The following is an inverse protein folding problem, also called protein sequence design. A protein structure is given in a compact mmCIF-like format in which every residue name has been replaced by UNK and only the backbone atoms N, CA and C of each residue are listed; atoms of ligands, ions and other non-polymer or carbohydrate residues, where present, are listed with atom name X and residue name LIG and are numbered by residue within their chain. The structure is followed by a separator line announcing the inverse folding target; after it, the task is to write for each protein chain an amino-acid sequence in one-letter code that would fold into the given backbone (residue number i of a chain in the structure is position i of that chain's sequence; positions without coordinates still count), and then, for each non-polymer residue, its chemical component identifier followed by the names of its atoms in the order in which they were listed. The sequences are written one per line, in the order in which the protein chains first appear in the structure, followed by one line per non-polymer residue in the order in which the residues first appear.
data_IF_316658116185
#
_entry.id   IF_316658116185
#
_cell.length_a   1.000
_cell.length_b   1.000
_cell.length_c   1.000
_cell.angle_alpha   90.00
_cell.angle_beta   90.00
_cell.angle_gamma   90.00
#
_symmetry.space_group_name_H-M   'P 1'
#
loop_
_entity.id
_entity.type
_entity.pdbx_description
1 polymer ?
#
# COMPACT_ATOMS: atom_id res chain seq x y z
N UNK A 1 24.24 -0.75 -9.34
CA UNK A 1 22.78 -0.73 -9.55
C UNK A 1 22.97 -0.45 -11.17
N UNK A 2 22.21 -0.78 -12.08
CA UNK A 2 21.95 -0.02 -13.23
C UNK A 2 22.45 1.59 -13.53
N UNK A 3 22.86 2.07 -14.61
CA UNK A 3 22.88 3.51 -14.44
C UNK A 3 21.84 4.59 -14.83
N UNK A 4 20.98 3.75 -15.67
CA UNK A 4 19.55 4.13 -15.60
C UNK A 4 18.82 4.35 -14.39
N UNK A 5 19.09 3.31 -13.82
CA UNK A 5 18.13 3.63 -12.06
C UNK A 5 19.03 4.49 -10.99
N UNK A 6 20.29 4.80 -11.12
CA UNK A 6 20.68 6.00 -10.89
C UNK A 6 20.68 7.43 -10.94
N UNK A 7 20.66 7.16 -12.41
CA UNK A 7 19.69 8.63 -13.34
C UNK A 7 18.59 9.38 -12.24
N UNK A 8 17.42 8.23 -12.87
CA UNK A 8 16.22 8.25 -12.38
C UNK A 8 16.21 8.28 -10.66
N UNK A 9 16.98 8.11 -9.80
CA UNK A 9 16.73 8.06 -8.62
C UNK A 9 16.98 9.38 -8.42
N UNK A 10 18.41 10.42 -8.65
CA UNK A 10 18.91 11.69 -8.79
C UNK A 10 17.32 12.50 -8.93
N UNK A 11 16.40 12.20 -10.00
CA UNK A 11 15.47 13.14 -10.26
C UNK A 11 14.40 12.74 -9.26
N UNK A 12 14.07 11.57 -8.75
CA UNK A 12 13.45 11.31 -7.49
C UNK A 12 13.80 12.17 -6.12
N UNK A 13 15.25 11.96 -5.91
CA UNK A 13 15.85 12.54 -4.81
C UNK A 13 15.26 14.29 -4.92
N UNK A 14 15.91 14.83 -6.27
CA UNK A 14 15.51 16.31 -6.26
C UNK A 14 14.20 16.48 -5.95
N UNK A 15 13.43 16.07 -6.76
CA UNK A 15 11.68 16.26 -6.48
C UNK A 15 11.53 16.24 -4.43
N UNK A 16 11.83 15.05 -4.24
CA UNK A 16 11.71 14.57 -2.47
C UNK A 16 12.39 15.57 -1.60
N UNK A 17 13.38 15.73 -1.96
CA UNK A 17 14.40 16.71 -1.09
C UNK A 17 14.11 18.19 -1.35
N UNK A 18 12.98 18.73 -2.49
CA UNK A 18 13.40 20.06 -2.63
C UNK A 18 14.43 20.66 -3.33
N UNK A 19 15.67 19.94 -3.85
CA UNK A 19 16.52 20.03 -4.53
C UNK A 19 16.66 20.23 -6.21
N UNK A 20 16.91 21.69 -6.46
CA UNK A 20 16.89 22.13 -7.61
C UNK A 20 18.11 21.49 -8.53
N UNK A 21 19.05 20.39 -8.07
CA UNK A 21 20.62 20.03 -8.01
C UNK A 21 20.51 19.59 -9.65
N UNK A 22 21.65 20.09 -10.97
CA UNK A 22 21.06 19.63 -12.35
C UNK A 22 21.43 18.12 -12.12
N UNK A 23 20.21 17.54 -13.12
CA UNK A 23 20.44 16.15 -13.31
C UNK A 23 20.46 16.04 -14.81
N UNK A 24 21.85 15.54 -14.96
CA UNK A 24 22.47 15.54 -16.52
C UNK A 24 21.84 13.90 -17.25
N UNK A 25 20.40 13.91 -17.72
CA UNK A 25 20.22 13.02 -19.09
C UNK A 25 20.68 13.19 -20.33
N UNK A 26 21.40 11.95 -20.86
CA UNK A 26 21.88 12.23 -21.78
C UNK A 26 20.40 11.65 -22.66
N UNK A 27 20.43 12.07 -24.16
CA UNK A 27 19.60 12.27 -25.21
C UNK A 27 19.07 10.57 -25.49
N UNK A 28 20.30 9.92 -25.52
CA UNK A 28 19.70 7.84 -25.28
C UNK A 28 18.56 7.81 -24.33
N UNK A 29 18.90 8.01 -23.36
CA UNK A 29 18.50 7.44 -21.59
C UNK A 29 16.91 8.31 -21.41
N UNK A 30 16.95 9.52 -22.29
CA UNK A 30 15.82 10.00 -22.20
C UNK A 30 14.14 9.25 -22.05
N UNK A 31 14.35 8.46 -22.88
CA UNK A 31 12.68 7.43 -23.76
C UNK A 31 13.06 6.55 -22.04
N UNK A 32 14.01 5.53 -22.16
CA UNK A 32 13.96 4.70 -20.95
C UNK A 32 13.30 5.47 -19.64
N UNK A 33 14.17 6.61 -19.50
CA UNK A 33 13.54 7.69 -18.12
C UNK A 33 12.17 7.90 -17.96
N UNK A 34 11.80 8.27 -19.08
CA UNK A 34 10.37 8.26 -19.11
C UNK A 34 9.31 7.14 -18.66
N UNK A 35 9.66 5.72 -19.71
CA UNK A 35 9.21 4.58 -18.97
C UNK A 35 9.18 3.68 -17.82
N UNK A 36 10.45 4.39 -17.23
CA UNK A 36 10.39 3.50 -15.92
C UNK A 36 9.91 4.75 -14.93
N UNK A 37 9.50 6.15 -15.55
CA UNK A 37 8.82 7.20 -14.43
C UNK A 37 6.98 6.58 -14.95
N UNK A 38 6.63 6.12 -16.52
CA UNK A 38 5.68 5.60 -16.44
C UNK A 38 4.86 4.39 -15.15
N UNK A 39 6.07 3.50 -15.87
CA UNK A 39 5.91 2.21 -14.93
C UNK A 39 6.17 2.42 -13.20
N UNK A 40 6.61 3.55 -12.51
CA UNK A 40 6.61 3.22 -11.65
C UNK A 40 6.12 5.07 -10.97
N UNK A 41 4.64 5.55 -11.85
CA UNK A 41 3.85 6.57 -11.48
C UNK A 41 4.14 7.84 -11.10
N UNK A 42 5.36 7.92 -11.37
CA UNK A 42 6.01 9.22 -11.15
C UNK A 42 6.83 10.06 -12.46
N UNK A 43 5.57 10.51 -13.71
CA UNK A 43 5.80 11.16 -14.74
C UNK A 43 6.14 12.34 -14.51
N UNK A 44 5.65 13.20 -13.93
CA UNK A 44 5.37 14.83 -13.32
C UNK A 44 7.09 15.07 -12.91
N UNK A 45 7.35 14.12 -12.18
CA UNK A 45 9.02 14.03 -11.64
C UNK A 45 9.83 14.60 -12.74
N UNK A 46 9.47 13.21 -13.71
CA UNK A 46 10.60 13.66 -15.37
C UNK A 46 10.35 14.42 -16.18
N UNK A 47 8.97 15.01 -16.41
CA UNK A 47 8.47 16.04 -17.18
C UNK A 47 9.74 16.98 -17.49
N UNK A 48 10.16 17.71 -17.06
CA UNK A 48 11.22 18.83 -16.96
C UNK A 48 12.31 18.48 -17.90
N UNK A 49 12.97 16.85 -17.61
CA UNK A 49 14.13 16.62 -18.46
C UNK A 49 13.37 15.78 -19.60
N UNK A 50 11.95 15.58 -19.68
CA UNK A 50 12.04 15.44 -21.39
C UNK A 50 12.15 16.63 -22.20
N UNK A 51 11.75 17.95 -21.93
CA UNK A 51 11.65 18.61 -22.82
C UNK A 51 12.65 18.63 -24.00
N UNK A 52 11.78 19.35 -24.82
CA UNK A 52 12.53 18.97 -26.25
C UNK A 52 12.50 17.87 -27.11
N UNK A 53 12.02 16.75 -26.47
CA UNK A 53 12.02 15.72 -27.03
C UNK A 53 10.51 15.09 -27.64
N UNK A 54 10.56 13.63 -28.52
CA UNK A 54 9.37 13.59 -29.00
C UNK A 54 8.37 12.83 -28.35
N UNK A 55 8.54 12.45 -26.66
CA UNK A 55 8.22 11.75 -25.95
C UNK A 55 7.62 13.01 -24.84
N UNK A 56 7.95 14.17 -24.85
CA UNK A 56 6.96 15.33 -23.62
C UNK A 56 6.00 15.38 -23.96
N UNK A 57 5.50 15.96 -25.33
CA UNK A 57 3.83 15.63 -25.77
C UNK A 57 3.22 14.76 -25.10
N UNK A 58 3.31 13.29 -24.93
CA UNK A 58 2.99 12.35 -24.39
C UNK A 58 2.95 12.31 -22.57
N UNK A 59 3.97 12.67 -22.50
CA UNK A 59 4.52 12.75 -20.72
C UNK A 59 3.65 13.71 -20.03
N UNK A 60 3.26 15.03 -20.79
CA UNK A 60 2.98 16.35 -20.67
C UNK A 60 1.32 15.94 -20.49
N UNK A 61 0.44 14.87 -21.39
CA UNK A 61 -0.78 14.55 -21.41
C UNK A 61 -0.75 13.67 -20.29
N UNK A 62 -0.31 12.60 -19.53
CA UNK A 62 -0.04 11.85 -19.04
C UNK A 62 -0.16 12.82 -17.78
N UNK A 63 0.80 13.90 -17.35
CA UNK A 63 1.18 14.54 -16.09
C UNK A 63 -0.37 15.25 -15.54
N UNK A 64 -0.82 15.71 -17.15
CA UNK A 64 -2.42 16.97 -17.39
C UNK A 64 -3.98 15.48 -16.03
N UNK A 65 -3.53 14.32 -17.34
CA UNK A 65 -4.78 13.13 -16.87
C UNK A 65 -4.37 12.85 -15.47
N UNK A 66 -3.57 12.88 -14.74
CA UNK A 66 -2.65 12.61 -13.46
C UNK A 66 -3.42 13.78 -12.38
N UNK A 67 -3.26 15.41 -12.86
CA UNK A 67 -3.57 16.08 -12.01
C UNK A 67 -5.47 16.17 -12.55
N UNK A 68 -5.97 15.95 -13.46
CA UNK A 68 -7.40 16.02 -13.22
C UNK A 68 -8.06 14.82 -12.56
N UNK A 69 -7.42 13.66 -12.94
CA UNK A 69 -7.64 12.67 -12.09
C UNK A 69 -7.61 12.71 -9.97
N UNK A 70 -6.88 13.71 -9.77
CA UNK A 70 -6.71 14.26 -8.52
C UNK A 70 -8.08 14.80 -8.08
N UNK A 71 -8.25 15.76 -9.26
CA UNK A 71 -9.48 16.74 -8.22
C UNK A 71 -11.07 15.63 -8.48
N UNK A 72 -10.71 14.94 -9.39
CA UNK A 72 -11.73 13.87 -9.18
C UNK A 72 -11.75 12.91 -8.01
N UNK A 73 -11.12 12.32 -7.44
CA UNK A 73 -10.97 11.77 -5.96
C UNK A 73 -11.12 12.33 -5.42
N UNK A 74 -10.76 13.99 -5.14
CA UNK A 74 -10.83 14.70 -4.07
C UNK A 74 -12.32 14.79 -4.29
N UNK A 75 -12.96 15.18 -5.13
CA UNK A 75 -14.45 15.00 -5.40
C UNK A 75 -15.75 14.07 -4.44
N UNK A 76 -14.91 12.91 -5.19
CA UNK A 76 -15.00 11.69 -4.28
C UNK A 76 -15.22 11.32 -3.17
N UNK A 77 -13.72 11.97 -2.58
CA UNK A 77 -13.70 11.53 -1.06
C UNK A 77 -14.47 12.29 -0.43
N UNK A 78 -14.76 13.42 -1.09
CA UNK A 78 -15.50 14.81 -0.02
C UNK A 78 -16.58 13.96 -0.02
N UNK A 79 -17.85 13.99 -1.29
CA UNK A 79 -19.23 13.37 -1.14
C UNK A 79 -19.44 11.91 -0.25
N UNK A 80 -18.33 11.16 -0.43
CA UNK A 80 -18.71 10.04 0.23
C UNK A 80 -18.16 10.18 1.84
N UNK A 81 -17.37 10.90 2.23
CA UNK A 81 -17.21 10.88 3.80
C UNK A 81 -18.03 11.99 4.27
N UNK A 82 -18.54 13.19 3.49
CA UNK A 82 -19.35 14.03 3.96
C UNK A 82 -20.96 12.86 4.02
N UNK A 83 -21.01 12.50 3.26
CA UNK A 83 -22.58 11.24 3.42
C UNK A 83 -22.15 10.14 4.44
N UNK A 84 -21.04 9.61 5.04
CA UNK A 84 -20.97 8.72 6.24
C UNK A 84 -20.72 9.53 7.01
N UNK A 85 -19.70 11.10 7.56
CA UNK A 85 -19.91 11.91 8.77
C UNK A 85 -21.32 12.52 9.48
N UNK A 86 -21.90 13.23 8.05
CA UNK A 86 -23.64 13.84 8.06
C UNK A 86 -24.85 12.59 8.92
N UNK A 87 -24.18 11.50 8.80
CA UNK A 87 -25.65 10.24 9.21
C UNK A 87 -24.26 9.74 10.30
N UNK A 88 -23.84 10.40 11.05
CA UNK A 88 -23.14 10.05 12.51
C UNK A 88 -22.65 8.55 12.35
N UNK A 89 -21.66 8.11 11.44
CA UNK A 89 -20.77 7.00 10.83
C UNK A 89 -19.37 7.45 11.07
N UNK A 90 -18.36 7.64 11.92
CA UNK A 90 -17.07 7.54 11.95
C UNK A 90 -16.53 7.53 11.43
N UNK A 91 -15.29 7.96 10.36
CA UNK A 91 -15.03 7.63 9.19
C UNK A 91 -13.18 7.95 9.50
N UNK A 92 -12.28 7.59 8.80
CA UNK A 92 -10.77 7.98 8.90
C UNK A 92 -10.25 7.95 7.54
N UNK A 93 -9.58 9.14 6.48
CA UNK A 93 -9.04 8.97 5.85
C UNK A 93 -7.94 8.75 5.57
N UNK A 94 -8.14 7.17 4.57
CA UNK A 94 -6.32 6.82 4.56
C UNK A 94 -5.75 7.16 2.82
N UNK A 95 -4.57 7.23 3.31
CA UNK A 95 -4.03 7.31 1.79
C UNK A 95 -4.55 8.32 0.76
N UNK A 96 -4.57 8.20 -0.36
CA UNK A 96 -5.22 8.98 -1.21
C UNK A 96 -4.70 10.36 -1.48
N UNK A 97 -5.92 11.59 -0.93
CA UNK A 97 -5.12 13.02 -1.12
C UNK A 97 -5.16 13.26 0.36
N UNK A 98 -4.66 12.33 1.43
CA UNK A 98 -4.45 12.73 2.56
C UNK A 98 -2.81 12.89 2.20
N UNK A 99 -2.34 11.92 1.63
CA UNK A 99 -0.98 11.68 1.64
C UNK A 99 -0.53 12.86 0.22
N UNK A 100 -1.26 13.00 -0.46
CA UNK A 100 -1.08 13.62 -2.04
C UNK A 100 -0.83 14.93 -1.42
N UNK A 101 -1.48 15.74 -0.19
CA UNK A 101 -1.16 16.91 0.34
C UNK A 101 0.04 17.70 0.94
N UNK A 102 0.91 16.15 1.10
CA UNK A 102 2.75 16.65 1.45
C UNK A 102 3.53 16.64 0.08
N UNK A 103 2.86 15.94 -0.92
CA UNK A 103 3.62 16.39 -2.19
C UNK A 103 4.12 17.98 -2.28
N UNK A 104 5.41 18.45 -3.25
CA UNK A 104 5.52 19.85 -3.76
C UNK A 104 4.41 20.25 -5.21
N UNK A 105 3.63 19.48 -5.41
CA UNK A 105 2.27 19.71 -6.16
C UNK A 105 1.18 18.49 -5.76
N UNK A 106 0.61 18.43 -4.81
CA UNK A 106 -0.25 17.17 -4.67
C UNK A 106 -1.23 16.57 -6.09
N UNK A 107 -1.31 17.27 -6.50
CA UNK A 107 -1.93 16.79 -8.06
C UNK A 107 -0.86 15.05 -8.67
N UNK A 108 0.55 15.83 -8.65
CA UNK A 108 1.52 14.62 -9.02
C UNK A 108 1.52 13.13 -8.18
N UNK A 109 0.73 13.33 -6.94
CA UNK A 109 0.29 11.94 -5.99
C UNK A 109 -0.38 11.40 -7.47
N UNK A 110 -0.06 10.48 -7.77
CA UNK A 110 -1.11 9.19 -8.91
C UNK A 110 -2.00 8.66 -7.22
N UNK A 111 -3.00 8.93 -7.73
CA UNK A 111 -4.40 8.50 -7.21
C UNK A 111 -5.05 7.05 -7.76
N UNK A 112 -5.65 6.56 -7.01
CA UNK A 112 -6.95 5.06 -7.73
C UNK A 112 -7.87 5.49 -7.42
N UNK A 113 -8.05 4.61 -6.03
CA UNK A 113 -8.84 4.26 -4.83
C UNK A 113 -9.53 5.45 -4.25
N UNK A 114 -10.53 5.21 -3.49
CA UNK A 114 -10.49 6.45 -1.52
C UNK A 114 -11.06 4.72 -0.83
N UNK A 115 -9.67 4.73 0.45
CA UNK A 115 -9.37 4.05 1.02
C UNK A 115 -10.22 5.21 2.70
N UNK A 116 -10.97 4.38 3.05
CA UNK A 116 -11.88 4.77 4.79
C UNK A 116 -11.71 3.70 5.20
N UNK A 117 -11.29 3.84 6.92
CA UNK A 117 -11.39 3.55 7.75
C UNK A 117 -12.53 3.20 8.98
N UNK A 118 -12.95 2.32 9.27
CA UNK A 118 -14.25 2.52 9.95
C UNK A 118 -14.04 2.25 11.50
N UNK A 119 -12.98 2.68 12.33
CA UNK A 119 -12.51 2.22 13.38
C UNK A 119 -13.80 1.64 14.40
N UNK A 120 -15.17 2.01 14.12
CA UNK A 120 -16.14 1.43 15.19
C UNK A 120 -16.76 0.13 14.64
N UNK A 121 -16.19 -0.85 14.77
CA UNK A 121 -17.20 -2.38 14.80
C UNK A 121 -18.71 -2.35 14.53
N UNK A 122 -19.11 -1.88 14.70
CA UNK A 122 -20.87 -1.29 15.08
C UNK A 122 -21.48 -0.19 13.93
N UNK A 123 -20.88 0.13 13.46
CA UNK A 123 -21.00 1.21 12.22
C UNK A 123 -21.36 0.48 10.91
N UNK A 124 -20.28 -0.54 10.96
CA UNK A 124 -20.32 -1.50 9.78
C UNK A 124 -21.64 -1.51 9.24
N UNK A 125 -22.56 -1.90 9.74
CA UNK A 125 -23.59 -2.68 9.16
C UNK A 125 -24.66 -1.49 8.67
N UNK A 126 -24.28 -0.46 9.37
CA UNK A 126 -25.20 1.15 9.03
C UNK A 126 -24.39 1.97 7.40
N UNK A 127 -22.95 1.77 7.89
CA UNK A 127 -22.36 2.16 6.36
C UNK A 127 -22.80 1.36 5.29
N UNK A 128 -22.53 -0.11 5.40
CA UNK A 128 -22.89 -0.47 4.52
C UNK A 128 -24.37 -0.40 3.73
N UNK A 129 -25.61 -0.17 4.71
CA UNK A 129 -27.18 -0.39 4.44
C UNK A 129 -26.69 1.53 3.52
N UNK A 130 -26.09 2.09 4.38
CA UNK A 130 -25.84 3.98 4.17
C UNK A 130 -25.96 4.01 2.26
N UNK A 131 -24.82 3.58 2.44
CA UNK A 131 -23.89 3.64 0.43
C UNK A 131 -24.89 2.66 0.05
N UNK A 132 -25.28 1.70 0.34
CA UNK A 132 -25.96 0.57 -0.75
C UNK A 132 -27.11 1.46 -1.19
N UNK A 133 -28.05 2.39 -0.65
CA UNK A 133 -29.13 3.41 -0.38
C UNK A 133 -28.68 4.27 -1.05
N UNK A 134 -27.28 4.83 -1.02
CA UNK A 134 -26.76 6.28 -1.88
C UNK A 134 -26.10 5.52 -3.04
N UNK A 135 -26.52 4.42 -3.66
CA UNK A 135 -25.77 3.77 -5.07
C UNK A 135 -24.71 3.36 -5.43
N UNK A 136 -24.11 3.17 -4.35
CA UNK A 136 -22.78 2.13 -3.93
C UNK A 136 -22.98 0.57 -4.26
N UNK A 137 -22.20 0.16 -5.12
CA UNK A 137 -22.11 -0.94 -5.79
C UNK A 137 -21.54 -1.77 -4.76
N UNK A 138 -21.87 -2.78 -4.05
CA UNK A 138 -21.04 -4.06 -3.72
C UNK A 138 -20.05 -4.80 -4.82
N UNK A 139 -19.05 -5.04 -5.00
CA UNK A 139 -18.19 -5.75 -5.84
C UNK A 139 -18.11 -7.01 -5.72
N UNK A 140 -18.50 -7.39 -4.29
CA UNK A 140 -18.49 -9.07 -3.67
C UNK A 140 -16.94 -9.43 -3.43
N UNK A 141 -16.53 -8.31 -3.43
CA UNK A 141 -14.38 -9.11 -3.37
C UNK A 141 -14.40 -10.09 -2.00
N UNK A 142 -13.80 -10.62 -1.92
CA UNK A 142 -13.37 -11.53 -0.84
C UNK A 142 -12.01 -11.10 0.01
N UNK A 143 -12.56 -9.80 0.40
CA UNK A 143 -11.31 -9.47 1.78
C UNK A 143 -11.49 -9.50 3.16
N UNK A 144 -10.70 -10.00 4.13
CA UNK A 144 -10.67 -9.72 5.27
C UNK A 144 -10.35 -8.62 6.30
N UNK A 145 -10.61 -7.70 5.67
CA UNK A 145 -9.99 -5.83 6.49
C UNK A 145 -11.42 -5.22 5.65
N UNK A 146 -11.44 -5.25 4.41
CA UNK A 146 -12.46 -4.15 3.68
C UNK A 146 -13.26 -4.52 3.38
N UNK A 147 -14.77 -3.89 2.43
CA UNK A 147 -16.11 -3.84 1.37
C UNK A 147 -15.45 -2.46 0.61
N UNK A 148 -15.41 -3.54 -0.90
CA UNK A 148 -15.14 -2.96 -2.19
C UNK A 148 -16.52 -2.28 -3.03
N UNK A 149 -16.65 -0.97 -2.62
CA UNK A 149 -17.95 -0.82 -3.06
C UNK A 149 -17.41 0.23 -4.84
N UNK A 150 -18.04 0.02 -5.64
CA UNK A 150 -18.30 0.63 -7.33
C UNK A 150 -19.33 1.97 -7.07
N UNK A 151 -18.61 3.21 -7.21
CA UNK A 151 -19.59 4.33 -7.50
C UNK A 151 -19.63 4.75 -8.95
N UNK A 152 -20.63 5.04 -9.55
CA UNK A 152 -21.19 5.96 -10.89
C UNK A 152 -21.52 7.33 -10.82
N UNK A 153 -20.79 8.20 -10.97
CA UNK A 153 -21.72 9.32 -10.81
C UNK A 153 -22.60 9.43 -11.87
N UNK A 154 -23.64 9.73 -12.09
CA UNK A 154 -24.92 9.65 -13.38
C UNK A 154 -24.39 10.74 -13.87
N UNK A 155 -24.38 12.19 -13.81
CA UNK A 155 -23.79 13.26 -14.95
C UNK A 155 -23.05 12.99 -15.30
N UNK A 156 -21.70 12.45 -15.26
CA UNK A 156 -20.56 11.72 -15.75
C UNK A 156 -19.88 10.55 -16.63
N UNK A 157 -21.36 9.45 -16.18
CA UNK A 157 -20.94 7.98 -16.27
C UNK A 157 -19.31 7.41 -15.66
N UNK A 158 -18.80 8.37 -14.95
CA UNK A 158 -17.26 7.95 -14.14
C UNK A 158 -17.65 7.16 -13.40
N UNK A 159 -16.87 6.11 -12.93
CA UNK A 159 -16.93 5.28 -11.61
C UNK A 159 -15.46 5.13 -10.74
N UNK A 160 -15.58 5.28 -9.33
CA UNK A 160 -14.83 5.22 -8.41
C UNK A 160 -14.89 3.92 -7.52
N UNK A 161 -13.99 3.52 -7.38
CA UNK A 161 -13.35 2.43 -6.31
C UNK A 161 -13.37 3.00 -4.78
N UNK A 162 -14.29 2.86 -3.84
CA UNK A 162 -14.08 3.00 -2.15
C UNK A 162 -14.04 1.28 -1.86
N UNK A 163 -12.63 1.43 -1.20
CA UNK A 163 -12.12 0.40 -0.02
C UNK A 163 -12.88 0.76 1.24
N UNK A 164 -13.89 0.26 1.81
CA UNK A 164 -14.42 0.61 3.60
C UNK A 164 -13.72 -0.50 4.34
N UNK A 165 -12.44 0.40 4.44
CA UNK A 165 -11.79 -0.45 6.13
C UNK A 165 -12.38 -0.97 7.24
N UNK A 166 -13.39 -2.18 7.47
CA UNK A 166 -13.38 -2.49 9.07
C UNK A 166 -11.99 -3.26 9.60
N UNK A 167 -10.83 -2.89 9.44
CA UNK A 167 -10.17 -3.23 10.07
C UNK A 167 -8.27 -3.00 9.23
N UNK A 168 -7.37 -1.79 9.64
CA UNK A 168 -7.04 -1.16 9.21
C UNK A 168 -5.97 -1.45 8.11
N UNK A 169 -5.95 -3.12 8.12
CA UNK A 169 -4.63 -3.95 7.30
C UNK A 169 -5.30 -5.93 7.17
N UNK A 170 -5.05 -6.62 6.13
CA UNK A 170 -5.37 -7.76 6.29
C UNK A 170 -4.37 -8.42 7.16
N UNK A 171 -5.18 -9.94 7.88
CA UNK A 171 -4.71 -10.74 8.95
C UNK A 171 -3.35 -11.63 8.62
N UNK A 172 -2.40 -11.32 9.14
CA UNK A 172 -1.10 -11.81 9.39
C UNK A 172 -1.12 -13.86 9.78
N UNK A 173 -0.09 -14.25 9.88
CA UNK A 173 0.00 -15.76 9.90
C UNK A 173 0.41 -15.21 11.72
N UNK A 174 1.06 -14.71 11.69
CA UNK A 174 1.98 -14.04 13.08
C UNK A 174 0.90 -13.61 14.16
N UNK A 175 -0.06 -14.02 15.29
CA UNK A 175 -0.81 -13.78 15.81
C UNK A 175 -0.70 -12.23 16.54
N UNK A 176 0.28 -12.13 17.10
CA UNK A 176 0.78 -11.25 17.90
C UNK A 176 0.88 -9.88 17.09
N UNK A 177 1.44 -9.66 15.80
CA UNK A 177 1.24 -8.39 14.94
C UNK A 177 -0.01 -7.96 14.44
N UNK A 178 -1.06 -9.11 14.64
CA UNK A 178 -2.61 -8.72 14.72
C UNK A 178 -2.90 -7.91 15.88
N UNK A 179 -2.79 -8.67 17.30
CA UNK A 179 -2.89 -8.15 18.74
C UNK A 179 -2.28 -6.93 18.11
N UNK A 180 -1.32 -6.08 18.19
CA UNK A 180 -0.86 -4.74 18.30
C UNK A 180 -1.54 -4.16 17.48
N UNK A 181 -1.47 -4.26 15.75
CA UNK A 181 -2.81 -3.68 14.95
C UNK A 181 -4.06 -3.16 15.57
N UNK A 182 -4.79 -3.93 15.64
CA UNK A 182 -5.74 -4.24 16.34
C UNK A 182 -6.30 -3.77 17.52
N UNK A 183 -4.72 -3.35 18.55
CA UNK A 183 -4.97 -2.51 19.48
C UNK A 183 -4.45 -1.07 19.42
N UNK A 184 -3.56 -0.94 18.32
CA UNK A 184 -3.16 0.49 18.25
C UNK A 184 -4.47 1.47 17.36
N UNK A 185 -5.26 0.37 16.36
CA UNK A 185 -6.31 1.16 15.42
C UNK A 185 -7.30 0.95 16.25
N UNK A 186 -7.85 0.48 17.52
CA UNK A 186 -9.02 -0.36 18.26
C UNK A 186 -9.55 1.33 18.53
N UNK A 187 -11.09 1.80 18.47
CA UNK A 187 -11.97 2.92 18.72
C UNK A 187 -11.35 3.35 20.16
N UNK A 188 -11.27 2.26 20.86
CA UNK A 188 -11.02 3.12 22.67
C UNK A 188 -9.23 3.77 22.44
N UNK A 189 -8.37 3.27 22.04
CA UNK A 189 -6.89 3.59 21.52
C UNK A 189 -6.77 4.70 20.24
N UNK A 190 -7.90 5.20 19.30
CA UNK A 190 -7.16 5.69 17.92
C UNK A 190 -8.26 7.44 18.28
N UNK A 191 -7.74 8.13 18.54
CA UNK A 191 -8.67 9.18 18.34
C UNK A 191 -7.51 10.10 17.33
N UNK A 192 -8.71 10.26 16.25
CA UNK A 192 -8.27 10.58 14.99
C UNK A 192 -7.68 12.15 14.68
N UNK A 193 -6.81 12.24 13.97
CA UNK A 193 -6.03 13.92 13.93
C UNK A 193 -6.88 14.19 12.76
N UNK A 194 -6.58 15.92 12.05
CA UNK A 194 -7.74 16.47 11.29
C UNK A 194 -6.48 17.47 10.59
N UNK A 195 -6.08 16.87 9.33
CA UNK A 195 -5.74 17.27 8.09
C UNK A 195 -6.65 18.27 7.47
N UNK A 196 -6.00 19.70 7.06
CA UNK A 196 -6.93 20.44 6.05
C UNK A 196 -6.10 20.14 4.35
N UNK A 197 -7.37 19.96 3.49
CA UNK A 197 -6.88 19.31 2.51
C UNK A 197 -8.19 19.95 1.41
N UNK A 198 -7.26 21.02 0.76
CA UNK A 198 -8.09 21.92 0.36
C UNK A 198 -9.19 22.96 1.11
N UNK A 199 -8.40 23.35 2.07
CA UNK A 199 -9.70 24.35 3.03
C UNK A 199 -10.45 23.43 3.43
N UNK A 200 -10.58 22.59 3.39
CA UNK A 200 -11.39 21.35 4.15
C UNK A 200 -10.72 20.28 5.52
N UNK A 201 -11.93 20.43 6.52
CA UNK A 201 -11.07 19.39 7.06
C UNK A 201 -11.26 17.81 7.01
N UNK A 202 -10.34 16.85 6.85
CA UNK A 202 -10.71 15.65 7.03
C UNK A 202 -9.97 14.93 8.13
N UNK A 203 -10.62 13.70 8.59
CA UNK A 203 -10.64 13.09 10.26
C UNK A 203 -9.35 12.09 9.07
N UNK A 204 -7.48 12.20 9.57
CA UNK A 204 -6.93 11.41 9.35
C UNK A 204 -6.21 10.55 10.86
N UNK A 205 -5.28 9.36 10.33
CA UNK A 205 -5.00 8.67 11.33
C UNK A 205 -3.74 9.91 11.65
N UNK A 206 -3.45 9.72 13.27
CA UNK A 206 -2.21 11.06 14.04
C UNK A 206 -1.16 10.23 13.59
N UNK A 207 -0.13 11.11 13.69
CA UNK A 207 1.18 10.83 12.95
C UNK A 207 2.21 9.36 13.22
N UNK A 208 2.08 9.32 14.32
CA UNK A 208 2.89 8.33 14.51
C UNK A 208 1.97 7.02 13.80
N UNK A 209 0.78 6.54 14.32
CA UNK A 209 0.07 5.47 13.74
C UNK A 209 -0.03 5.94 11.98
N UNK A 210 -0.02 6.73 11.31
CA UNK A 210 0.15 6.98 10.03
C UNK A 210 1.51 6.47 9.69
N UNK A 211 2.47 6.26 9.90
CA UNK A 211 3.68 6.25 10.00
C UNK A 211 3.68 4.37 10.21
N UNK A 212 3.01 3.92 11.09
CA UNK A 212 2.79 2.26 11.16
C UNK A 212 2.07 1.91 10.36
N UNK A 213 1.04 2.30 9.93
CA UNK A 213 0.20 1.98 8.19
C UNK A 213 0.79 2.05 7.30
N UNK A 214 1.62 2.99 7.03
CA UNK A 214 2.09 3.16 5.84
C UNK A 214 3.33 2.22 5.69
N UNK A 215 4.20 1.50 7.10
CA UNK A 215 4.83 0.69 7.32
C UNK A 215 4.26 -1.03 6.89
N UNK A 216 2.81 -1.08 7.49
CA UNK A 216 1.99 -2.30 7.02
C UNK A 216 1.31 -2.20 5.40
N UNK A 217 1.11 -1.07 4.49
CA UNK A 217 0.58 -0.57 3.47
C UNK A 217 2.21 -1.62 2.71
N UNK A 218 3.07 -0.92 2.98
CA UNK A 218 3.94 -1.31 2.24
C UNK A 218 4.10 -2.88 2.26
N UNK A 219 4.23 -3.60 3.23
CA UNK A 219 4.11 -4.50 3.68
C UNK A 219 3.51 -5.30 2.78
N UNK A 220 1.88 -4.90 3.21
CA UNK A 220 0.33 -5.39 2.26
C UNK A 220 1.51 -5.82 0.57
N UNK A 221 1.74 -4.95 -0.21
CA UNK A 221 1.97 -5.00 -1.44
C UNK A 221 3.21 -5.67 -1.31
N UNK A 222 4.41 -5.17 -0.07
CA UNK A 222 5.77 -6.28 -0.91
C UNK A 222 5.36 -7.71 -0.59
N UNK A 223 4.28 -8.11 0.11
CA UNK A 223 4.44 -9.68 0.28
C UNK A 223 3.42 -9.89 -1.06
N UNK A 224 2.36 -9.74 -1.34
CA UNK A 224 1.22 -9.42 -2.51
C UNK A 224 1.79 -9.53 -3.73
N UNK A 225 2.17 -8.47 -4.20
CA UNK A 225 2.23 -7.77 -5.40
C UNK A 225 3.84 -6.97 -6.04
N UNK A 226 4.60 -6.57 -5.29
CA UNK A 226 5.51 -6.26 -4.89
C UNK A 226 4.90 -4.25 -5.07
N UNK A 227 5.36 -3.05 -4.57
CA UNK A 227 5.53 -1.78 -4.86
C UNK A 227 5.94 -0.87 -5.74
N UNK A 228 5.87 0.17 -6.47
CA UNK A 228 6.56 0.83 -6.65
C UNK A 228 6.91 2.08 -5.94
N UNK A 229 7.75 3.01 -6.46
CA UNK A 229 8.79 3.73 -5.35
C UNK A 229 7.79 4.58 -5.06
N UNK A 230 6.51 4.60 -5.48
CA UNK A 230 5.76 6.24 -4.94
C UNK A 230 5.21 5.84 -3.51
N UNK A 231 5.29 4.56 -3.32
CA UNK A 231 5.05 4.40 -1.56
C UNK A 231 6.49 5.01 -0.93
N UNK A 232 8.04 4.78 -1.42
CA UNK A 232 8.91 5.68 -0.80
C UNK A 232 8.63 6.83 -0.75
N UNK A 233 8.61 7.40 -1.72
CA UNK A 233 7.93 9.25 -1.86
C UNK A 233 6.85 9.97 -0.60
N UNK A 234 5.46 8.71 -0.98
CA UNK A 234 4.99 9.34 0.27
C UNK A 234 5.46 9.20 1.78
N UNK A 235 6.11 8.25 1.97
CA UNK A 235 6.96 7.54 3.28
C UNK A 235 7.83 9.09 3.25
N UNK A 236 8.97 9.55 2.57
CA UNK A 236 9.61 10.99 2.57
C UNK A 236 8.71 11.92 3.19
N UNK A 237 7.73 12.31 2.08
CA UNK A 237 6.98 13.46 2.79
C UNK A 237 6.28 13.42 3.21
N UNK A 238 5.83 12.61 3.85
CA UNK A 238 4.97 12.35 5.13
C UNK A 238 5.88 12.40 6.37
N UNK A 239 7.28 11.57 6.43
CA UNK A 239 8.26 12.08 7.80
C UNK A 239 8.83 13.23 7.60
N UNK A 240 9.13 14.53 6.82
CA UNK A 240 9.92 15.73 6.63
C UNK A 240 8.84 16.45 7.17
N UNK A 241 7.51 16.19 6.40
CA UNK A 241 6.16 17.16 7.43
C UNK A 241 6.03 16.84 9.16
N UNK A 242 5.84 15.39 9.66
CA UNK A 242 5.52 15.12 10.66
C UNK A 242 6.76 14.61 11.64
N UNK A 243 7.55 15.18 11.58
CA UNK A 243 9.29 14.88 11.97
C UNK A 243 9.22 15.18 13.49
N UNK A 244 8.24 16.21 14.04
CA UNK A 244 8.10 16.37 15.17
C UNK A 244 6.95 15.66 16.38
N UNK A 245 6.18 15.66 15.64
CA UNK A 245 4.69 14.77 15.90
C UNK A 245 4.69 13.50 15.87
N UNK A 246 6.02 12.84 15.26
CA UNK A 246 6.02 11.22 15.54
C UNK A 246 6.83 11.10 16.81
N UNK A 247 6.23 9.88 17.99
CA UNK A 247 6.80 9.50 18.54
C UNK A 247 7.94 8.16 18.27
N UNK A 248 8.74 8.30 17.92
CA UNK A 248 9.64 7.61 17.25
C UNK A 248 9.91 6.00 18.57
N UNK A 249 9.87 5.86 19.61
CA UNK A 249 10.26 4.89 20.51
C UNK A 249 8.95 4.32 20.63
N UNK A 250 7.73 4.90 20.08
CA UNK A 250 6.34 3.81 20.29
C UNK A 250 6.48 3.58 19.20
N UNK A 251 6.54 3.73 17.55
CA UNK A 251 6.53 3.03 16.84
C UNK A 251 7.69 1.93 16.26
N UNK A 252 9.09 2.38 17.18
CA UNK A 252 10.18 1.22 17.71
C UNK A 252 9.19 -0.21 18.21
N UNK A 253 8.53 0.50 19.15
CA UNK A 253 7.84 -1.02 19.98
C UNK A 253 7.08 -1.72 19.35
N UNK A 254 6.55 -1.12 18.60
CA UNK A 254 5.21 -1.74 17.73
C UNK A 254 5.49 -2.45 16.34
N UNK A 255 6.77 -1.92 16.08
CA UNK A 255 7.56 -2.45 14.32
C UNK A 255 8.26 -3.87 14.83
N UNK A 256 8.69 -3.77 16.83
CA UNK A 256 9.62 -4.84 17.00
C UNK A 256 8.48 -5.95 17.35
N UNK A 257 7.57 -5.80 18.13
CA UNK A 257 6.66 -6.21 18.88
C UNK A 257 5.56 -7.04 17.67
N UNK A 258 5.40 -6.32 15.89
CA UNK A 258 4.53 -6.98 15.11
C UNK A 258 5.76 -7.78 14.72
N UNK A 259 7.35 -8.00 14.83
CA UNK A 259 8.50 -8.49 14.05
C UNK A 259 8.47 -8.06 12.65
N UNK A 260 8.46 -6.56 12.46
CA UNK A 260 8.37 -5.77 10.95
C UNK A 260 9.62 -4.89 11.34
N UNK A 261 10.35 -5.08 12.55
CA UNK A 261 11.62 -3.79 12.19
C UNK A 261 12.14 -3.39 11.18
N UNK A 262 12.95 -4.93 10.66
CA UNK A 262 13.94 -4.65 9.63
C UNK A 262 13.04 -4.38 8.13
N UNK A 263 11.95 -4.12 7.80
CA UNK A 263 11.35 -3.74 7.01
C UNK A 263 11.55 -2.11 7.23
N UNK A 264 10.94 -1.45 8.32
CA UNK A 264 10.63 -0.03 8.71
C UNK A 264 12.38 0.06 8.67
N UNK A 265 13.52 -0.28 8.83
CA UNK A 265 14.94 -0.24 8.71
C UNK A 265 15.34 -0.05 7.52
N UNK A 266 15.16 -0.78 6.46
CA UNK A 266 15.47 -0.76 5.60
C UNK A 266 14.72 -0.48 4.57
N UNK A 267 13.40 0.38 4.86
CA UNK A 267 12.64 1.19 4.21
C UNK A 267 13.44 2.83 4.45
N UNK A 268 13.60 3.17 5.77
CA UNK A 268 13.46 4.27 6.23
C UNK A 268 15.57 4.72 5.69
N UNK A 269 16.35 3.68 5.83
CA UNK A 269 17.61 3.53 5.07
C UNK A 269 18.22 3.71 3.49
N UNK A 270 16.70 2.90 3.19
CA UNK A 270 16.79 3.35 1.51
C UNK A 270 16.31 4.89 0.82
N UNK A 271 15.32 5.43 2.29
CA UNK A 271 15.02 6.45 1.70
C UNK A 271 15.96 7.61 2.53
N UNK A 272 16.70 7.46 3.02
CA UNK A 272 17.69 8.56 3.44
C UNK A 272 19.29 8.52 1.90
N UNK A 273 19.28 7.03 1.96
CA UNK A 273 20.28 7.10 0.55
C UNK A 273 20.03 7.10 -0.49
N UNK A 274 18.75 7.04 -1.24
CA UNK A 274 18.14 7.38 -2.34
C UNK A 274 17.21 8.31 -2.67
N UNK A 275 16.25 8.65 -1.86
CA UNK A 275 14.95 9.19 -1.72
C UNK A 275 15.54 10.94 -0.91
N UNK A 276 16.75 11.23 -0.40
CA UNK A 276 16.77 12.26 0.54
C UNK A 276 16.40 12.83 1.82
N UNK A 277 15.28 11.52 2.24
CA UNK A 277 15.55 12.16 3.59
C UNK A 277 16.45 12.31 4.18
N UNK A 278 16.03 13.52 5.56
CA UNK A 278 17.30 13.82 6.31
C UNK A 278 17.82 12.76 7.31
N UNK A 279 19.06 12.80 7.82
CA UNK A 279 19.27 11.83 8.84
C UNK A 279 18.99 12.04 10.23
N UNK A 280 18.55 13.22 10.24
CA UNK A 280 18.03 13.73 11.64
C UNK A 280 16.70 12.70 12.22
N UNK A 281 15.95 12.53 10.98
CA UNK A 281 14.67 11.74 11.24
C UNK A 281 14.87 10.41 11.48
N UNK A 282 15.37 9.99 12.84
CA UNK A 282 15.22 8.55 13.28
C UNK A 282 16.58 8.37 13.56
N UNK A 283 17.39 9.29 13.42
CA UNK A 283 18.83 8.99 13.49
C UNK A 283 19.77 7.52 13.70
N UNK A 284 19.01 7.10 14.57
CA UNK A 284 19.44 5.70 15.36
C UNK A 284 19.33 4.43 14.48
N UNK A 285 18.18 4.55 13.52
CA UNK A 285 18.08 3.62 12.38
C UNK A 285 18.77 3.28 11.80
N UNK A 286 19.51 2.17 11.05
CA UNK A 286 20.57 1.71 9.88
C UNK A 286 20.64 0.39 9.50
N UNK A 287 20.43 0.21 8.31
CA UNK A 287 20.79 -0.89 7.31
C UNK A 287 21.65 -1.11 6.34
N UNK A 288 21.86 -2.54 5.89
CA UNK A 288 23.00 -2.38 5.25
C UNK A 288 22.98 -1.87 3.89
N UNK A 289 23.84 -0.84 3.10
CA UNK A 289 23.97 -0.39 1.94
C UNK A 289 23.34 -1.02 0.86
N UNK A 290 24.38 -2.56 1.11
CA UNK A 290 24.18 -3.66 0.39
C UNK A 290 22.49 -3.76 0.16
N UNK A 291 21.98 -4.01 0.67
CA UNK A 291 20.49 -4.67 0.99
C UNK A 291 19.62 -3.36 0.39
N UNK A 292 20.07 -2.39 0.93
CA UNK A 292 19.22 -1.30 0.41
C UNK A 292 19.81 -0.86 -1.41
N UNK A 293 20.30 -1.17 -1.57
CA UNK A 293 20.40 -1.14 -3.67
C UNK A 293 19.53 -2.24 -4.26
N UNK A 294 20.01 -3.55 -3.32
CA UNK A 294 18.70 -4.79 -3.43
C UNK A 294 17.49 -4.23 -3.64
N UNK A 295 16.85 -4.00 -2.72
CA UNK A 295 15.61 -3.82 -2.15
C UNK A 295 14.89 -2.45 -3.25
N UNK A 296 15.53 -1.26 -3.49
CA UNK A 296 15.23 -0.42 -4.25
C UNK A 296 15.14 -0.50 -5.63
N UNK A 297 16.52 -1.12 -6.16
CA UNK A 297 16.53 -1.64 -7.53
C UNK A 297 15.41 -2.60 -8.33
N UNK A 298 15.29 -3.39 -6.92
CA UNK A 298 13.88 -4.11 -7.12
C UNK A 298 12.65 -3.48 -7.28
N UNK A 299 12.08 -2.77 -6.34
CA UNK A 299 11.01 -1.55 -6.50
C UNK A 299 10.92 -1.06 -7.62
N UNK A 300 12.05 -0.30 -8.05
CA UNK A 300 11.96 0.10 -9.16
C UNK A 300 11.93 -0.79 -10.61
N UNK A 301 12.13 -2.29 -10.18
CA UNK A 301 11.90 -3.51 -11.03
C UNK A 301 10.66 -3.88 -11.45
N UNK A 302 10.07 -4.14 -10.26
CA UNK A 302 8.89 -4.69 -10.07
C UNK A 302 7.43 -3.31 -10.61
N UNK A 303 7.94 -2.06 -10.34
CA UNK A 303 6.88 -1.28 -11.25
C UNK A 303 5.74 -0.76 -9.64
N UNK A 304 5.07 0.18 -10.14
CA UNK A 304 3.83 0.00 -9.44
C UNK A 304 2.44 -0.72 -10.17
N UNK A 305 2.98 -1.22 -9.46
CA UNK A 305 1.54 -2.64 -9.97
C UNK A 305 0.49 -2.56 -9.33
N UNK A 306 -0.02 -0.94 -9.10
CA UNK A 306 -1.46 -0.87 -8.64
C UNK A 306 -2.68 -1.29 -9.47
N UNK A 307 -2.42 -1.85 -10.14
CA UNK A 307 -3.57 -2.50 -11.55
C UNK A 307 -3.64 -3.90 -11.71
N UNK A 308 -2.47 -4.74 -11.07
CA UNK A 308 -2.29 -6.24 -11.60
C UNK A 308 -3.61 -6.72 -10.47
N UNK A 309 -4.76 -7.61 -11.12
CA UNK A 309 -5.81 -8.14 -10.35
C UNK A 309 -5.20 -9.05 -9.93
N UNK A 310 -5.75 -9.13 -8.70
CA UNK A 310 -5.25 -10.07 -7.33
C UNK A 310 -5.20 -11.81 -7.37
N UNK A 311 -4.80 -12.25 -8.90
CA UNK A 311 -4.90 -13.72 -9.15
C UNK A 311 -3.68 -14.41 -8.78
N UNK A 312 -2.47 -13.77 -8.10
CA UNK A 312 -1.39 -14.38 -8.15
C UNK A 312 -1.52 -15.23 -7.04
N UNK A 313 -1.30 -16.42 -6.09
CA UNK A 313 -1.15 -17.24 -4.83
C UNK A 313 -0.37 -16.46 -4.37
N UNK A 314 -0.27 -15.35 -3.38
CA UNK A 314 0.93 -15.22 -2.63
C UNK A 314 0.76 -14.90 -0.77
N UNK A 315 1.80 -15.21 -0.63
CA UNK A 315 1.75 -16.06 0.90
C UNK A 315 2.16 -14.36 2.01
N UNK A 316 1.51 -14.78 2.87
CA UNK A 316 0.66 -14.41 4.23
C UNK A 316 1.96 -13.64 5.29
N UNK A 317 3.52 -14.55 4.55
CA UNK A 317 4.61 -14.13 5.04
C UNK A 317 6.09 -14.49 4.42
N UNK A 318 7.38 -14.09 4.67
CA UNK A 318 8.59 -14.91 4.18
C UNK A 318 8.65 -15.99 4.69
N UNK A 319 9.37 -16.65 3.99
CA UNK A 319 9.69 -18.43 4.47
C UNK A 319 10.79 -18.59 3.96
N UNK A 320 11.82 -19.33 4.98
CA UNK A 320 13.24 -19.72 4.74
C UNK A 320 13.55 -20.65 3.78
N UNK A 321 12.67 -21.68 3.46
CA UNK A 321 12.52 -22.67 2.63
C UNK A 321 10.37 -22.88 2.39
N UNK A 322 10.39 -22.67 1.17
CA UNK A 322 8.89 -23.27 0.62
C UNK A 322 8.95 -24.80 0.81
N UNK A 323 8.46 -25.73 1.66
CA UNK A 323 7.73 -27.12 1.94
C UNK A 323 6.16 -27.03 1.56
N UNK A 324 5.50 -28.28 1.68
CA UNK A 324 4.28 -29.18 2.13
C UNK A 324 3.65 -28.04 3.07
N UNK A 325 4.71 -27.71 4.33
CA UNK A 325 3.97 -27.67 5.61
C UNK A 325 3.73 -26.14 5.21
N UNK A 326 4.51 -25.40 4.91
CA UNK A 326 4.22 -23.55 4.44
C UNK A 326 3.33 -23.74 3.78
N UNK A 327 2.82 -24.26 2.48
CA UNK A 327 2.10 -24.59 2.21
C UNK A 327 0.66 -24.83 2.81
N UNK A 328 0.72 -25.60 3.58
CA UNK A 328 -0.41 -25.95 4.53
C UNK A 328 -0.81 -24.88 4.96
N UNK A 329 -0.02 -23.91 5.73
CA UNK A 329 -0.20 -23.20 6.82
C UNK A 329 -0.96 -21.66 5.99
N UNK A 330 -0.33 -21.27 4.63
CA UNK A 330 -1.01 -20.43 3.85
C UNK A 330 -2.39 -20.71 3.71
N UNK A 331 -2.59 -22.49 3.26
CA UNK A 331 -3.95 -22.43 3.12
C UNK A 331 -5.01 -23.06 4.60
N UNK A 332 -4.35 -23.10 5.40
CA UNK A 332 -5.06 -22.90 7.36
C UNK A 332 -5.40 -21.67 7.47
N UNK A 333 -4.81 -20.69 6.71
CA UNK A 333 -5.37 -19.34 6.88
C UNK A 333 -6.33 -18.79 5.92
N UNK A 334 -6.28 -19.11 4.69
CA UNK A 334 -6.94 -18.68 4.19
C UNK A 334 -8.52 -19.64 4.14
N UNK A 335 -8.41 -20.99 4.70
CA UNK A 335 -9.54 -21.22 5.28
C UNK A 335 -10.34 -20.99 6.71
N UNK A 336 -9.00 -20.15 7.34
CA UNK A 336 -10.42 -19.01 8.64
C UNK A 336 -10.16 -17.83 8.07
N UNK A 337 -9.97 -16.90 7.25
CA UNK A 337 -10.28 -15.85 6.15
C UNK A 337 -11.65 -16.35 5.59
N UNK A 338 -12.19 -17.43 5.09
CA UNK A 338 -12.72 -17.93 4.16
C UNK A 338 -14.43 -18.57 4.91
N UNK A 339 -13.80 -19.06 6.55
CA UNK A 339 -14.74 -19.28 7.52
C UNK A 339 -14.49 -18.82 8.66
N UNK A 340 -14.71 -17.69 9.45
CA UNK A 340 -14.21 -16.98 10.09
C UNK A 340 -14.79 -16.95 11.49
N UNK A 341 -16.49 -17.39 11.44
CA UNK A 341 -17.31 -18.34 12.44
C UNK A 341 -17.01 -19.54 12.58
N UNK A 342 -16.96 -20.63 11.90
CA UNK A 342 -16.89 -21.95 11.95
C UNK A 342 -15.43 -21.94 11.98
N UNK A 343 -14.47 -21.48 11.64
CA UNK A 343 -12.78 -21.75 11.89
C UNK A 343 -12.77 -22.10 13.25
N UNK A 344 -13.83 -21.10 14.32
CA UNK A 344 -13.30 -21.51 15.35
C UNK A 344 -13.52 -23.04 16.72
N UNK A 345 -14.28 -23.61 15.23
CA UNK A 345 -14.64 -25.42 15.65
C UNK A 345 -13.93 -26.17 15.19
N UNK A 346 -13.20 -26.84 15.81
CA UNK A 346 -11.92 -27.44 15.72
C UNK A 346 -12.28 -29.33 14.67
N UNK A 347 -13.78 -29.62 15.38
CA UNK A 347 -14.63 -30.49 14.49
C UNK A 347 -15.28 -30.40 13.24
N UNK A 348 -14.92 -29.16 12.65
CA UNK A 348 -15.49 -28.78 11.44
C UNK A 348 -14.28 -28.82 10.35
N UNK A 349 -12.99 -28.51 10.98
CA UNK A 349 -11.43 -27.99 10.08
C UNK A 349 -11.53 -29.01 8.68
N UNK A 350 -12.03 -30.67 8.96
CA UNK A 350 -12.13 -31.47 7.98
C UNK A 350 -12.79 -31.04 6.81
N UNK A 351 -13.83 -30.63 7.42
CA UNK A 351 -15.13 -30.36 6.04
C UNK A 351 -14.17 -28.92 5.51
N UNK A 352 -14.36 -28.00 6.40
CA UNK A 352 -13.35 -26.54 6.02
C UNK A 352 -12.54 -26.77 4.75
N UNK A 353 -11.59 -27.59 5.30
CA UNK A 353 -10.45 -27.45 4.38
C UNK A 353 -10.44 -27.88 3.44
N UNK A 354 -11.34 -29.04 3.07
CA UNK A 354 -11.92 -29.42 1.50
C UNK A 354 -12.58 -28.77 0.89
N UNK A 355 -13.33 -27.49 1.55
CA UNK A 355 -14.42 -26.83 0.96
C UNK A 355 -13.33 -25.31 0.30
N UNK A 356 -12.27 -24.76 0.96
CA UNK A 356 -11.05 -24.18 1.19
C UNK A 356 -10.33 -24.79 -0.01
N UNK A 357 -9.51 -26.18 -0.10
CA UNK A 357 -9.28 -26.42 -1.36
C UNK A 357 -9.88 -26.69 -2.55
N UNK A 358 -10.97 -27.16 -2.71
CA UNK A 358 -12.11 -27.12 -3.98
C UNK A 358 -12.20 -25.63 -3.95
N UNK A 359 -12.21 -25.00 -3.77
CA UNK A 359 -12.38 -23.41 -3.83
C UNK A 359 -11.06 -22.59 -4.46
N UNK A 360 -9.85 -23.43 -4.24
CA UNK A 360 -8.34 -22.70 -4.54
C UNK A 360 -8.83 -23.30 -5.84
N UNK A 361 -8.76 -24.50 -5.70
CA UNK A 361 -8.56 -25.61 -7.27
C UNK A 361 -9.66 -24.63 -8.08
N UNK A 362 -10.82 -24.29 -7.63
CA UNK A 362 -11.92 -23.49 -8.96
C UNK A 362 -10.85 -22.52 -9.25
N UNK A 363 -10.60 -21.51 -8.34
CA UNK A 363 -9.68 -20.16 -8.28
C UNK A 363 -8.88 -20.35 -9.47
N UNK A 364 -7.92 -21.42 -8.67
CA UNK A 364 -6.29 -21.96 -9.68
C UNK A 364 -7.11 -22.10 -11.41
N UNK A 365 -7.72 -22.82 -11.50
CA UNK A 365 -8.16 -22.95 -13.18
C UNK A 365 -9.32 -21.73 -13.90
N UNK A 366 -10.15 -21.85 -12.98
CA UNK A 366 -11.37 -21.05 -13.76
C UNK A 366 -11.14 -19.38 -13.72
N UNK A 367 -10.31 -18.85 -12.78
CA UNK A 367 -10.41 -17.25 -12.04
C UNK A 367 -8.77 -17.16 -12.42
N UNK A 368 -7.91 -18.22 -12.21
CA UNK A 368 -6.60 -17.69 -12.54
C UNK A 368 -5.85 -18.06 -13.82
N UNK A 369 -6.80 -18.94 -14.39
CA UNK A 369 -6.83 -19.57 -15.89
C UNK A 369 -5.07 -20.19 -15.40
N UNK A 370 -4.60 -20.82 -15.17
CA UNK A 370 -3.18 -21.44 -14.92
C UNK A 370 -3.40 -22.86 -14.12
N UNK A 371 -2.52 -23.37 -14.32
CA UNK A 371 -2.06 -24.70 -13.54
C UNK A 371 -1.82 -24.80 -11.89
N UNK A 372 -1.78 -25.83 -10.77
CA UNK A 372 -1.57 -25.72 -10.32
C UNK A 372 0.19 -26.24 -9.45
N UNK A 373 0.63 -26.74 -10.53
CA UNK A 373 2.07 -26.47 -10.83
C UNK A 373 2.51 -25.07 -10.80
N UNK A 374 1.94 -24.38 -12.01
CA UNK A 374 2.06 -22.68 -11.80
C UNK A 374 2.07 -21.88 -10.55
N UNK A 375 1.11 -22.21 -10.00
CA UNK A 375 0.76 -21.61 -9.18
C UNK A 375 1.40 -21.87 -7.98
N UNK A 376 2.25 -23.12 -7.69
CA UNK A 376 3.00 -23.76 -6.74
C UNK A 376 4.56 -22.90 -7.08
N UNK A 377 4.84 -22.76 -8.66
CA UNK A 377 5.43 -22.30 -8.98
C UNK A 377 6.43 -20.58 -8.90
N UNK A 378 4.55 -20.11 -8.80
CA UNK A 378 4.71 -18.12 -8.75
C UNK A 378 4.72 -18.20 -7.41
N UNK A 379 4.23 -18.95 -5.96
CA UNK A 379 4.20 -18.75 -5.02
C UNK A 379 5.89 -19.19 -4.41
N UNK A 380 5.99 -20.13 -5.10
CA UNK A 380 7.87 -20.49 -4.52
C UNK A 380 8.77 -19.14 -5.05
N UNK A 381 8.71 -18.78 -5.99
CA UNK A 381 8.77 -17.12 -6.77
C UNK A 381 8.69 -15.80 -6.09
N UNK A 382 7.32 -15.97 -5.66
CA UNK A 382 7.42 -14.68 -4.92
C UNK A 382 7.65 -14.86 -2.95
N UNK A 383 8.35 -15.97 -3.02
CA UNK A 383 8.66 -16.72 -1.37
C UNK A 383 10.19 -16.23 -1.56
N UNK A 384 10.54 -16.29 -2.75
CA UNK A 384 12.04 -16.10 -3.06
C UNK A 384 12.49 -14.49 -3.22
N UNK A 385 11.37 -14.22 -3.91
CA UNK A 385 11.59 -12.15 -3.30
C UNK A 385 11.37 -12.09 -1.91
N UNK A 386 10.62 -12.36 -1.33
CA UNK A 386 10.51 -11.36 0.28
C UNK A 386 11.77 -11.80 0.83
N UNK A 387 12.22 -12.69 0.55
CA UNK A 387 13.43 -12.65 1.55
C UNK A 387 14.98 -11.79 1.71
N UNK A 388 14.50 -10.86 0.57
CA UNK A 388 15.45 -9.89 1.05
C UNK A 388 14.91 -8.65 2.29
N UNK A 389 13.88 -9.02 2.91
CA UNK A 389 13.31 -8.53 4.03
C UNK A 389 12.93 -9.55 4.90
N UNK A 390 14.03 -10.09 6.44
CA UNK A 390 13.17 -10.72 7.25
C UNK A 390 12.14 -10.31 7.62
N UNK A 391 11.29 -10.72 7.73
CA UNK A 391 9.62 -10.23 8.18
C UNK A 391 8.90 -11.68 9.00
N UNK A 392 8.43 -11.89 10.09
CA UNK A 392 8.34 -12.48 10.82
C UNK A 392 8.75 -13.77 10.97
N UNK A 393 10.17 -13.54 10.75
CA UNK A 393 11.40 -14.71 11.45
C UNK A 393 11.45 -15.20 13.12
N UNK A 394 11.31 -16.10 13.17
CA UNK A 394 11.84 -16.31 14.49
C UNK A 394 12.94 -15.99 14.87
N UNK A 395 13.29 -14.88 15.51
CA UNK A 395 14.64 -14.65 16.06
C UNK A 395 15.13 -15.06 17.63
N UNK A 396 13.71 -15.47 17.98
CA UNK A 396 14.13 -16.30 19.31
C UNK A 396 14.51 -17.64 18.94
N UNK A 397 16.27 -17.82 18.80
CA UNK A 397 16.39 -18.97 19.04
C UNK A 397 17.98 -18.07 20.02
#
# INVERSE_FOLDING_TARGET
MQSIYETYLKIIKNTCSGSALPVCVSPEDKADIARLAEENCTVPFVLPYCRHTSIYPVMLQRTKSMMLNYYQIEQFTRRTLSLLLEHNISCILLKGISLANYYPVPEYRKLGDLDLYLPEPGDLAKAKKLLEENGYRDEHELSDHHITYRYTFPATGRSFTLELHYRVVGIYQYARANQIVDQVFSAENLQPDTDIINGQPYPVLPPTQYVFYMIHHMLKHYLYSGFGIRLLCDFVFYLRKHEQDIHFDQLHAWCRESRISHLYEIVLETCRIYLGLPDTIDSQVHYSPQDCEAFISRILKDGDMGTDVSTTLVGSTSYQKVNLITCFREGHIQMKVRFPKASHVPVLWPALWIITFFCFMKNTYLVRNTTLRETLRDFKKSNQKTKLIKIFENSDS
#
